data_IF_004419837946
#
_entry.id   IF_004419837946
#
_cell.length_a   1.000
_cell.length_b   1.000
_cell.length_c   1.000
_cell.angle_alpha   90.00
_cell.angle_beta   90.00
_cell.angle_gamma   90.00
#
_symmetry.space_group_name_H-M   'P 1'
#
loop_
_entity.id
_entity.type
_entity.pdbx_description
1 polymer ?
#
# COMPACT_ATOMS: atom_id res chain seq x y z
N UNK A 1 7.80 4.08 38.22
CA UNK A 1 7.63 3.11 37.58
C UNK A 1 7.30 1.79 38.03
N UNK A 2 5.99 1.28 38.25
CA UNK A 2 5.28 -0.30 38.71
C UNK A 2 6.28 -1.17 37.59
N UNK A 3 6.56 -1.67 38.58
CA UNK A 3 7.39 -3.41 38.01
C UNK A 3 6.53 -4.18 36.73
N UNK A 4 7.09 -3.93 35.76
CA UNK A 4 6.72 -4.90 34.59
C UNK A 4 7.27 -6.47 34.85
N UNK A 5 6.47 -7.49 34.95
CA UNK A 5 6.70 -8.66 35.04
C UNK A 5 7.26 -9.20 33.86
N UNK A 6 7.12 -8.86 32.79
CA UNK A 6 7.36 -9.82 31.36
C UNK A 6 7.99 -9.09 30.47
N UNK A 7 8.86 -7.70 30.74
CA UNK A 7 9.59 -7.42 29.62
C UNK A 7 10.23 -6.18 30.05
N UNK A 8 11.55 -5.28 29.21
CA UNK A 8 12.03 -4.65 30.66
C UNK A 8 11.42 -3.76 29.66
N UNK A 9 10.42 -2.21 29.79
CA UNK A 9 10.07 -1.27 29.33
C UNK A 9 11.30 0.08 29.29
N UNK A 10 11.79 0.36 27.86
CA UNK A 10 12.96 1.42 27.68
C UNK A 10 11.83 2.83 27.30
N UNK A 11 12.79 3.32 28.15
CA UNK A 11 12.58 5.22 27.38
C UNK A 11 13.27 5.10 26.38
N UNK A 12 12.91 6.21 25.34
CA UNK A 12 13.29 6.59 24.48
C UNK A 12 13.45 6.16 23.00
N UNK A 13 13.92 6.97 21.77
CA UNK A 13 13.81 6.77 20.59
C UNK A 13 15.10 5.22 20.12
N UNK A 14 14.57 4.36 19.94
CA UNK A 14 16.38 3.33 19.31
C UNK A 14 15.53 3.16 18.25
N UNK A 15 14.19 3.64 17.20
CA UNK A 15 14.70 3.12 15.59
C UNK A 15 14.74 4.33 15.08
N UNK A 16 14.63 4.54 13.23
CA UNK A 16 14.62 5.66 13.17
C UNK A 16 13.88 6.47 12.60
N UNK A 17 14.24 7.74 12.56
CA UNK A 17 13.05 8.91 12.85
C UNK A 17 13.15 9.53 11.87
N UNK A 18 12.40 9.96 10.70
CA UNK A 18 12.34 10.18 9.53
C UNK A 18 11.51 12.03 9.59
N UNK A 19 12.10 12.95 9.11
CA UNK A 19 11.78 14.10 8.61
C UNK A 19 10.90 14.33 7.25
N UNK A 20 9.55 14.26 7.40
CA UNK A 20 9.15 14.20 5.91
C UNK A 20 8.10 15.70 5.85
N UNK A 21 9.12 16.13 4.37
CA UNK A 21 8.40 17.75 4.25
C UNK A 21 7.45 17.53 3.00
N UNK A 22 6.30 18.22 2.78
CA UNK A 22 5.83 17.93 1.71
C UNK A 22 5.14 19.13 1.43
N UNK A 23 4.52 19.12 -0.09
CA UNK A 23 3.62 20.33 -0.42
C UNK A 23 2.55 20.63 0.00
N UNK A 24 2.19 21.95 -0.32
CA UNK A 24 0.90 22.73 0.04
C UNK A 24 -0.52 21.29 0.17
N UNK A 25 -0.19 20.99 -0.96
CA UNK A 25 -1.60 19.75 -1.75
C UNK A 25 -0.80 18.52 -1.58
N UNK A 26 -1.12 17.34 -0.97
CA UNK A 26 -0.35 15.98 -1.12
C UNK A 26 -0.77 14.98 -0.15
N UNK A 27 -0.57 14.05 -0.63
CA UNK A 27 -0.91 12.46 -0.65
C UNK A 27 -0.40 12.29 1.14
N UNK A 28 -1.13 12.15 2.06
CA UNK A 28 -0.68 12.01 3.64
C UNK A 28 -0.29 10.61 3.71
N UNK A 29 0.57 10.31 4.59
CA UNK A 29 1.93 8.85 4.98
C UNK A 29 0.30 8.07 4.78
N UNK A 30 0.47 6.78 4.06
CA UNK A 30 -0.98 5.36 3.69
C UNK A 30 -2.39 5.92 2.96
N UNK A 31 -1.70 7.03 2.62
CA UNK A 31 -2.83 7.95 1.76
C UNK A 31 -3.67 7.08 0.10
N UNK A 32 -2.21 6.25 0.00
CA UNK A 32 -2.79 5.35 -0.85
C UNK A 32 -3.76 3.73 -0.53
N UNK A 33 -4.66 3.40 -1.15
CA UNK A 33 -4.96 2.15 -1.05
C UNK A 33 -5.01 1.78 -1.86
N UNK A 34 -4.60 0.32 -2.29
CA UNK A 34 -4.56 -0.69 -3.51
C UNK A 34 -5.44 -1.38 -2.71
N UNK A 35 -6.15 -2.08 -3.87
CA UNK A 35 -7.16 -2.94 -3.82
C UNK A 35 -7.36 -4.15 -5.02
N UNK A 36 -7.15 -5.27 -5.13
CA UNK A 36 -7.55 -6.38 -6.31
C UNK A 36 -8.72 -6.76 -6.78
N UNK A 37 -9.89 -5.90 -6.85
CA UNK A 37 -11.51 -6.80 -6.23
C UNK A 37 -11.69 -7.71 -7.18
N UNK A 38 -11.04 -7.61 -8.79
CA UNK A 38 -11.14 -9.02 -9.56
C UNK A 38 -9.85 -9.42 -10.06
N UNK A 39 -9.80 -10.84 -10.00
CA UNK A 39 -8.29 -11.47 -10.20
C UNK A 39 -8.59 -13.01 -10.87
N UNK A 40 -8.29 -13.53 -12.24
CA UNK A 40 -7.79 -14.08 -12.79
C UNK A 40 -6.39 -14.24 -13.78
N UNK A 41 -6.09 -15.38 -13.82
CA UNK A 41 -5.06 -15.46 -14.44
C UNK A 41 -4.64 -14.49 -16.33
N UNK A 42 -5.32 -14.22 -16.86
CA UNK A 42 -5.42 -13.70 -17.48
C UNK A 42 -5.98 -11.66 -16.93
N UNK A 43 -6.83 -11.53 -16.20
CA UNK A 43 -7.06 -9.91 -16.08
C UNK A 43 -7.06 -10.01 -14.44
N UNK A 44 -6.18 -8.70 -14.04
CA UNK A 44 -6.41 -8.00 -12.43
C UNK A 44 -7.21 -6.74 -12.74
N UNK A 45 -8.21 -6.54 -12.26
CA UNK A 45 -8.48 -5.06 -12.14
C UNK A 45 -8.06 -4.51 -10.60
N UNK A 46 -7.33 -3.35 -10.89
CA UNK A 46 -6.88 -2.78 -9.64
C UNK A 46 -7.74 -1.31 -9.19
N UNK A 47 -8.06 -1.36 -7.64
CA UNK A 47 -8.66 -0.11 -7.49
C UNK A 47 -7.77 0.47 -6.49
N UNK A 48 -7.46 2.05 -6.99
CA UNK A 48 -6.48 2.86 -6.59
C UNK A 48 -7.27 4.06 -5.91
N UNK A 49 -7.20 4.00 -4.44
CA UNK A 49 -8.43 5.12 -3.78
C UNK A 49 -6.96 6.38 -3.08
N UNK A 50 -6.72 7.20 -3.61
CA UNK A 50 -5.99 8.18 -3.25
C UNK A 50 -6.38 9.27 -2.19
N UNK A 51 -6.28 9.56 -1.11
CA UNK A 51 -6.66 10.81 -0.61
C UNK A 51 -5.31 11.90 -0.59
N UNK A 52 -6.08 13.03 -1.06
CA UNK A 52 -5.09 14.08 -1.64
C UNK A 52 -5.82 15.47 -0.32
N UNK A 53 -4.73 15.64 0.68
CA UNK A 53 -5.23 16.81 1.53
C UNK A 53 -4.88 18.02 0.84
N UNK A 54 -5.79 19.07 1.42
CA UNK A 54 -6.09 20.04 1.16
C UNK A 54 -6.24 20.27 -0.64
N UNK A 55 -6.78 19.49 -1.02
CA UNK A 55 -7.91 19.19 -2.09
C UNK A 55 -9.29 19.95 -2.25
N UNK A 56 -9.57 20.32 -1.58
CA UNK A 56 -11.29 20.63 -1.39
C UNK A 56 -10.53 21.98 -2.70
N UNK A 57 -12.02 22.41 -3.22
CA UNK A 57 -12.35 23.25 -4.48
C UNK A 57 -10.94 23.23 -5.11
N UNK A 58 -9.95 22.58 -5.55
CA UNK A 58 -9.36 22.53 -6.63
C UNK A 58 -9.27 21.58 -7.51
N UNK A 59 -9.09 21.99 -8.76
CA UNK A 59 -8.52 20.67 -9.79
C UNK A 59 -8.00 19.75 -9.37
N UNK A 60 -8.30 18.38 -9.51
CA UNK A 60 -6.48 17.56 -9.55
C UNK A 60 -6.95 16.71 -9.89
N UNK A 61 -5.77 16.31 -10.79
CA UNK A 61 -5.09 15.76 -11.87
C UNK A 61 -4.11 14.43 -11.16
N UNK A 62 -4.75 12.88 -10.98
CA UNK A 62 -3.76 12.19 -11.01
C UNK A 62 -3.23 11.15 -12.15
N UNK A 63 -1.86 10.99 -12.18
CA UNK A 63 -1.38 10.69 -13.04
C UNK A 63 -0.93 9.39 -12.73
N UNK A 64 -1.33 7.38 -12.88
CA UNK A 64 -0.75 7.18 -12.62
C UNK A 64 -0.41 5.88 -13.09
N UNK A 65 1.14 5.39 -13.22
CA UNK A 65 1.84 4.06 -13.94
C UNK A 65 1.98 3.42 -12.92
N UNK A 66 1.13 2.03 -13.72
CA UNK A 66 1.61 0.40 -13.20
C UNK A 66 2.81 0.12 -13.44
N UNK A 67 3.84 -0.32 -12.56
CA UNK A 67 5.02 -0.73 -12.95
C UNK A 67 5.40 -2.03 -12.20
N UNK A 68 5.84 -3.00 -13.29
CA UNK A 68 6.39 -3.90 -12.81
C UNK A 68 7.76 -3.86 -11.77
N UNK A 69 7.84 -4.09 -10.63
CA UNK A 69 8.82 -3.92 -9.71
C UNK A 69 9.70 -4.47 -10.12
N UNK A 70 9.85 -5.59 -10.89
CA UNK A 70 11.28 -6.84 -11.07
C UNK A 70 11.80 -6.25 -12.51
N UNK A 71 11.00 -6.27 -13.44
CA UNK A 71 11.69 -5.68 -14.88
C UNK A 71 11.78 -4.23 -15.01
N UNK A 72 10.93 -2.99 -14.13
CA UNK A 72 10.86 -1.88 -14.04
C UNK A 72 9.95 -1.35 -15.86
N UNK A 73 9.41 -2.35 -16.34
CA UNK A 73 8.68 -1.68 -17.41
C UNK A 73 6.96 -1.24 -16.66
N UNK A 74 6.88 -0.60 -17.23
CA UNK A 74 5.49 0.01 -17.29
C UNK A 74 4.26 -0.78 -18.00
N UNK A 75 3.19 -1.45 -17.08
CA UNK A 75 2.48 -2.27 -17.58
C UNK A 75 1.34 -1.84 -17.95
N UNK A 76 0.72 -0.56 -17.43
CA UNK A 76 -0.63 0.49 -18.25
C UNK A 76 -0.21 1.74 -17.05
N UNK A 77 -0.86 2.46 -17.71
CA UNK A 77 -1.26 4.10 -16.71
C UNK A 77 -2.64 4.41 -17.42
N UNK A 78 -3.06 5.41 -16.34
CA UNK A 78 -4.29 6.08 -16.60
C UNK A 78 -4.02 8.07 -15.74
N UNK A 79 -5.03 8.87 -16.65
CA UNK A 79 -4.95 9.89 -15.98
C UNK A 79 -6.45 10.34 -15.74
N UNK A 80 -6.53 10.59 -14.31
CA UNK A 80 -8.02 10.79 -14.24
C UNK A 80 -8.07 12.27 -13.66
N UNK A 81 -9.31 13.15 -13.98
CA UNK A 81 -9.38 14.48 -13.29
C UNK A 81 -10.67 14.43 -12.54
N UNK A 82 -10.34 15.18 -11.18
CA UNK A 82 -11.19 15.62 -10.47
C UNK A 82 -11.62 16.97 -9.82
N UNK A 83 -12.89 17.25 -10.17
CA UNK A 83 -13.14 18.35 -9.36
C UNK A 83 -13.29 18.47 -7.90
N UNK A 84 -12.81 18.69 -6.91
CA UNK A 84 -12.73 17.70 -5.11
C UNK A 84 -13.68 18.88 -4.47
N UNK A 85 -14.70 18.30 -4.30
CA UNK A 85 -16.07 19.48 -3.35
C UNK A 85 -15.60 18.95 -1.90
N UNK A 86 -15.37 17.36 -1.49
CA UNK A 86 -15.37 16.72 0.09
C UNK A 86 -14.17 15.93 -0.23
N UNK A 87 -13.62 15.73 1.13
CA UNK A 87 -12.64 15.51 1.50
C UNK A 87 -12.57 13.63 1.53
N UNK A 88 -12.81 13.36 0.46
CA UNK A 88 -12.97 11.79 0.08
C UNK A 88 -11.96 11.26 -0.85
N UNK A 89 -11.36 10.19 -1.01
CA UNK A 89 -9.91 9.47 -1.31
C UNK A 89 -10.94 9.70 -3.21
N UNK A 90 -9.83 9.90 -3.84
CA UNK A 90 -10.26 9.94 -5.35
C UNK A 90 -9.88 8.36 -5.94
N UNK A 91 -10.61 8.01 -7.08
CA UNK A 91 -10.49 6.79 -7.12
C UNK A 91 -10.10 6.54 -8.55
N UNK A 92 -9.51 5.74 -8.87
CA UNK A 92 -9.38 5.29 -10.41
C UNK A 92 -8.97 3.08 -10.11
N UNK A 93 -9.32 3.09 -11.31
CA UNK A 93 -9.43 2.02 -11.57
C UNK A 93 -8.99 1.41 -13.24
N UNK A 94 -8.06 0.69 -12.81
CA UNK A 94 -6.90 0.33 -13.72
C UNK A 94 -6.40 -1.24 -14.26
N UNK A 95 -6.55 -1.79 -15.32
CA UNK A 95 -6.38 -3.09 -15.29
C UNK A 95 -5.30 -3.83 -15.94
N UNK A 96 -4.57 -4.87 -15.39
CA UNK A 96 -3.79 -5.79 -15.71
C UNK A 96 -3.84 -6.63 -16.50
N UNK A 97 -3.45 -6.98 -17.47
CA UNK A 97 -3.45 -8.05 -18.61
C UNK A 97 -2.40 -9.48 -18.32
N UNK A 98 -2.56 -10.46 -18.27
CA UNK A 98 -1.46 -11.21 -17.58
C UNK A 98 -0.57 -11.20 -16.57
N UNK A 99 -1.60 -10.53 -14.68
CA UNK A 99 -1.10 -10.26 -14.05
C UNK A 99 -0.03 -11.46 -13.54
N UNK A 100 1.29 -10.88 -13.07
CA UNK A 100 1.87 -12.06 -12.37
C UNK A 100 1.51 -12.44 -10.72
N UNK A 101 0.93 -13.16 -10.75
CA UNK A 101 0.18 -13.31 -9.09
C UNK A 101 1.19 -12.88 -7.84
N UNK A 102 1.21 -12.69 -7.13
CA UNK A 102 1.50 -12.64 -5.78
C UNK A 102 1.65 -13.38 -4.70
N UNK A 103 2.14 -14.77 -4.56
CA UNK A 103 2.27 -15.93 -3.63
C UNK A 103 3.73 -15.66 -2.84
N UNK A 104 3.86 -16.61 -1.75
CA UNK A 104 4.58 -16.65 -0.68
C UNK A 104 5.98 -17.26 -1.47
N UNK A 105 5.60 -18.13 -2.90
CA UNK A 105 6.54 -18.70 -3.40
C UNK A 105 7.23 -17.90 -4.69
N UNK A 106 6.54 -17.11 -4.72
CA UNK A 106 6.75 -16.01 -6.17
C UNK A 106 5.93 -14.75 -5.67
N UNK A 107 7.05 -14.04 -5.11
CA UNK A 107 6.34 -12.78 -4.51
C UNK A 107 6.70 -11.31 -5.84
N UNK A 108 5.72 -11.39 -6.71
CA UNK A 108 5.96 -10.60 -7.49
C UNK A 108 4.67 -9.21 -6.88
N UNK A 109 5.58 -8.42 -7.71
CA UNK A 109 5.21 -7.06 -7.45
C UNK A 109 5.10 -6.07 -7.93
N UNK A 110 4.28 -5.18 -8.17
CA UNK A 110 4.27 -3.84 -8.72
C UNK A 110 4.10 -2.36 -8.31
N UNK A 111 4.55 -1.77 -8.41
CA UNK A 111 4.23 -0.17 -8.44
C UNK A 111 3.42 0.77 -8.47
N UNK A 112 3.12 1.38 -8.18
CA UNK A 112 1.94 2.30 -8.65
C UNK A 112 2.65 3.44 -7.94
N UNK A 113 2.82 4.32 -9.61
CA UNK A 113 3.59 5.37 -8.97
C UNK A 113 2.35 6.44 -9.44
N UNK A 114 1.69 7.27 -8.74
CA UNK A 114 0.96 8.16 -8.89
C UNK A 114 1.71 9.64 -8.60
N UNK A 115 1.24 10.61 -9.66
CA UNK A 115 2.15 11.91 -9.86
C UNK A 115 0.76 12.84 -9.62
N UNK A 116 0.86 13.40 -8.82
CA UNK A 116 -0.54 14.58 -8.11
C UNK A 116 0.10 15.77 -8.59
N UNK A 117 -0.88 16.52 -9.42
CA UNK A 117 -1.20 17.82 -9.83
C UNK A 117 -2.37 18.74 -9.05
N UNK A 118 -2.46 20.18 -8.67
CA UNK A 118 -3.64 20.56 -8.61
C UNK A 118 -3.53 21.84 -9.15
N UNK A 119 -4.87 22.20 -10.35
CA UNK A 119 -5.02 23.57 -10.36
C UNK A 119 -3.55 23.53 -11.82
N UNK A 120 -3.64 22.20 -12.27
CA UNK A 120 -2.15 22.42 -13.82
C UNK A 120 -1.05 22.44 -12.78
N UNK A 121 -0.79 22.65 -11.41
CA UNK A 121 0.64 22.77 -11.13
C UNK A 121 0.90 21.27 -10.49
N UNK A 122 1.88 20.89 -10.62
CA UNK A 122 2.70 20.26 -10.22
C UNK A 122 2.89 19.55 -8.51
N UNK A 123 2.55 19.14 -7.99
CA UNK A 123 2.83 18.76 -6.23
C UNK A 123 3.97 17.72 -5.61
N UNK A 124 3.58 16.45 -5.82
CA UNK A 124 4.30 15.33 -5.78
C UNK A 124 4.30 14.21 -6.42
N UNK A 125 4.59 13.52 -6.44
CA UNK A 125 4.74 11.78 -7.25
C UNK A 125 5.33 10.75 -5.65
N UNK A 126 4.13 9.82 -5.75
CA UNK A 126 4.26 8.75 -4.55
C UNK A 126 4.06 7.71 -5.51
N UNK A 127 4.65 6.82 -4.49
CA UNK A 127 5.15 5.45 -4.95
C UNK A 127 4.45 4.39 -3.92
N UNK A 128 3.96 3.55 -4.10
CA UNK A 128 2.76 2.37 -3.37
C UNK A 128 2.92 1.29 -3.87
N UNK A 129 3.97 0.24 -3.03
CA UNK A 129 4.13 -1.34 -3.68
C UNK A 129 3.18 -2.15 -3.23
N UNK A 130 2.36 -2.95 -4.47
CA UNK A 130 1.50 -4.20 -4.36
C UNK A 130 1.57 -5.11 -4.78
N UNK A 131 0.76 -6.37 -4.58
CA UNK A 131 0.88 -7.75 -4.95
C UNK A 131 -0.37 -7.82 -5.52
N UNK A 132 -0.71 -8.31 -6.48
CA UNK A 132 -1.93 -8.98 -7.06
C UNK A 132 -2.60 -10.14 -6.74
N UNK A 133 -3.52 -10.08 -6.08
CA UNK A 133 -3.76 -11.57 -5.01
C UNK A 133 -5.39 -11.67 -4.97
N UNK A 134 -5.60 -12.83 -4.57
CA UNK A 134 -7.17 -12.50 -4.12
C UNK A 134 -6.86 -13.40 -2.66
N UNK A 135 -7.78 -13.27 -2.06
CA UNK A 135 -7.62 -13.63 -0.52
C UNK A 135 -9.48 -13.94 -0.34
N UNK A 136 -9.40 -15.49 0.35
CA UNK A 136 -10.56 -15.30 0.42
C UNK A 136 -10.56 -16.25 2.41
N UNK A 137 -11.79 -16.35 3.10
CA UNK A 137 -12.07 -16.87 3.64
C UNK A 137 -13.46 -17.84 3.78
N UNK A 138 -13.54 -19.06 3.69
CA UNK A 138 -14.28 -20.13 3.14
C UNK A 138 -14.54 -21.08 4.50
N UNK A 139 -15.99 -20.48 5.20
CA UNK A 139 -16.47 -21.78 6.67
C UNK A 139 -15.73 -22.91 5.92
N UNK A 140 -14.96 -23.37 6.79
CA UNK A 140 -14.85 -25.11 7.04
C UNK A 140 -14.09 -25.63 5.86
N UNK A 141 -13.50 -24.77 5.02
CA UNK A 141 -12.47 -24.66 3.95
C UNK A 141 -11.19 -24.05 4.82
N UNK A 142 -11.37 -23.17 5.08
CA UNK A 142 -10.51 -22.07 5.86
C UNK A 142 -9.93 -21.20 4.65
N UNK A 143 -8.46 -20.93 4.93
CA UNK A 143 -7.78 -19.53 4.54
C UNK A 143 -7.30 -20.19 3.00
N UNK A 144 -7.65 -19.00 1.67
CA UNK A 144 -7.54 -19.77 0.28
C UNK A 144 -6.59 -18.02 -0.12
N UNK A 145 -5.57 -18.61 -0.58
CA UNK A 145 -4.55 -17.14 -1.52
C UNK A 145 -4.61 -17.95 -3.30
N UNK A 146 -5.11 -16.91 -3.84
CA UNK A 146 -5.39 -17.34 -4.93
C UNK A 146 -6.42 -18.87 -5.77
N UNK A 147 -7.10 -18.83 -4.77
CA UNK A 147 -8.60 -19.84 -4.95
C UNK A 147 -7.61 -21.31 -4.64
N UNK A 148 -6.18 -21.05 -3.96
CA UNK A 148 -5.40 -22.49 -3.50
C UNK A 148 -5.53 -22.33 -1.89
N UNK A 149 -6.30 -23.51 -1.01
CA UNK A 149 -6.15 -23.60 0.16
C UNK A 149 -4.77 -23.33 0.80
N UNK A 150 -4.44 -22.37 1.90
CA UNK A 150 -2.97 -22.31 2.32
C UNK A 150 -3.19 -22.64 3.95
N UNK A 151 -2.84 -23.05 4.59
CA UNK A 151 -2.10 -23.15 5.85
C UNK A 151 -1.69 -22.09 6.71
N UNK A 152 -2.08 -21.22 7.42
CA UNK A 152 -1.56 -20.34 7.94
C UNK A 152 -0.32 -20.66 9.38
N UNK A 153 0.96 -20.45 9.30
CA UNK A 153 1.86 -20.60 10.23
C UNK A 153 1.98 -19.38 10.79
N UNK A 154 2.20 -19.61 11.67
CA UNK A 154 2.41 -18.20 12.92
C UNK A 154 3.51 -18.38 14.48
N UNK A 155 3.82 -17.42 14.49
CA UNK A 155 4.37 -17.42 16.25
C UNK A 155 4.07 -16.27 17.01
N UNK A 156 4.66 -16.28 18.03
CA UNK A 156 4.35 -14.87 19.28
C UNK A 156 5.48 -15.05 19.14
N UNK A 157 6.07 -13.00 18.93
CA UNK A 157 7.22 -12.40 18.72
C UNK A 157 7.24 -11.71 19.87
N UNK A 158 8.05 -11.85 20.62
CA UNK A 158 7.97 -11.32 22.49
C UNK A 158 9.37 -10.35 22.35
N UNK A 159 9.24 -9.55 23.43
CA UNK A 159 10.35 -8.09 22.89
C UNK A 159 11.36 -9.21 24.06
N UNK A 160 11.89 -10.11 23.56
CA UNK A 160 12.88 -10.80 24.77
C UNK A 160 14.33 -10.86 24.08
N UNK A 161 14.72 -9.84 23.35
CA UNK A 161 15.87 -9.97 22.84
C UNK A 161 17.58 -9.71 24.14
N UNK A 162 17.51 -10.35 25.40
CA UNK A 162 17.89 -10.46 25.96
C UNK A 162 18.36 -8.49 26.92
N UNK A 163 19.75 -8.57 26.96
CA UNK A 163 19.43 -7.21 27.71
C UNK A 163 19.14 -5.97 26.65
N UNK A 164 18.89 -5.82 25.30
CA UNK A 164 18.34 -5.52 24.57
C UNK A 164 16.90 -4.85 24.42
N UNK A 165 15.91 -5.85 25.66
CA UNK A 165 14.74 -6.06 25.39
C UNK A 165 13.90 -5.85 23.95
N UNK A 166 13.16 -4.63 23.78
CA UNK A 166 12.55 -4.72 22.74
C UNK A 166 13.14 -3.38 21.59
N UNK A 167 14.48 -3.55 21.69
CA UNK A 167 15.61 -2.49 21.23
C UNK A 167 16.05 -3.53 19.70
N UNK A 168 14.88 -4.15 19.04
CA UNK A 168 15.37 -4.98 17.92
C UNK A 168 15.69 -3.88 17.21
N UNK A 169 17.00 -4.37 16.26
CA UNK A 169 17.08 -3.65 14.59
C UNK A 169 16.45 -4.17 13.73
#
# INVERSE_FOLDING_TARGET
REQSSRWYPGAGLFRNVHFIHKPNVYVPIWGTQITTPYVTEQLASINIKTRVENAINKHIELHTTLINKTTGESVDSLVSDYDVKHNLPLEQNITINNPALWSPETPHLYIARTTVYADEVYQEEVETVFGVRTVQIVPNVGFLLNGKVRKIQGVCLHHDLGPLGSAVS
#
